data_IF_555405770042
#
_entry.id   IF_555405770042
#
_cell.length_a   1.000
_cell.length_b   1.000
_cell.length_c   1.000
_cell.angle_alpha   90.00
_cell.angle_beta   90.00
_cell.angle_gamma   90.00
#
_symmetry.space_group_name_H-M   'P 1'
#
loop_
_entity.id
_entity.type
_entity.pdbx_description
1 polymer ?
#
# COMPACT_ATOMS: atom_id res chain seq x y z
N UNK A 1 16.81 -7.37 18.04
CA UNK A 1 16.08 -7.10 16.65
C UNK A 1 14.54 -7.91 17.16
N UNK A 2 13.70 -6.64 16.86
CA UNK A 2 11.94 -7.24 16.85
C UNK A 2 12.00 -7.87 15.95
N UNK A 3 10.85 -9.52 16.01
CA UNK A 3 10.26 -9.96 15.06
C UNK A 3 9.71 -9.36 13.86
N UNK A 4 9.03 -8.05 13.98
CA UNK A 4 8.81 -6.64 12.98
C UNK A 4 9.87 -6.81 12.04
N UNK A 5 10.77 -6.31 12.15
CA UNK A 5 12.14 -5.62 11.53
C UNK A 5 12.55 -6.88 10.61
N UNK A 6 12.30 -8.13 11.14
CA UNK A 6 12.72 -9.43 9.85
C UNK A 6 11.76 -9.92 9.26
N UNK A 7 10.35 -9.26 9.37
CA UNK A 7 9.56 -9.07 8.27
C UNK A 7 9.70 -8.22 7.53
N UNK A 8 10.33 -6.73 7.63
CA UNK A 8 10.40 -5.60 6.57
C UNK A 8 11.57 -6.47 6.24
N UNK A 9 12.68 -7.37 6.39
CA UNK A 9 14.02 -7.16 5.18
C UNK A 9 13.60 -8.42 4.43
N UNK A 10 12.38 -9.38 4.67
CA UNK A 10 12.09 -10.12 3.37
C UNK A 10 11.76 -9.72 2.16
N UNK A 11 12.68 -10.55 1.02
CA UNK A 11 12.76 -9.45 -0.25
C UNK A 11 11.02 -9.34 -0.75
N UNK A 12 11.11 -8.50 -1.91
CA UNK A 12 9.73 -8.23 -2.26
C UNK A 12 9.45 -9.31 -3.04
N UNK A 13 8.29 -9.83 -2.73
CA UNK A 13 7.31 -10.72 -3.74
C UNK A 13 6.40 -9.92 -4.67
N UNK A 14 6.71 -10.93 -5.79
CA UNK A 14 5.38 -10.28 -7.11
C UNK A 14 4.98 -11.62 -7.53
N UNK A 15 3.37 -11.66 -7.58
CA UNK A 15 2.86 -12.64 -8.68
C UNK A 15 2.43 -12.61 -9.76
N UNK A 16 3.18 -11.18 -10.39
CA UNK A 16 3.31 -11.09 -11.71
C UNK A 16 3.97 -11.23 -12.31
N UNK A 17 5.29 -11.48 -11.84
CA UNK A 17 6.56 -12.00 -12.08
C UNK A 17 7.60 -10.34 -12.66
N UNK A 18 7.13 -9.27 -11.74
CA UNK A 18 7.62 -8.05 -11.92
C UNK A 18 7.07 -7.25 -13.59
N UNK A 19 6.03 -7.82 -14.20
CA UNK A 19 6.42 -7.16 -15.94
C UNK A 19 5.76 -5.60 -15.96
N UNK A 20 7.05 -5.27 -16.78
CA UNK A 20 6.56 -3.79 -16.80
C UNK A 20 5.80 -3.16 -17.98
N UNK A 21 5.28 -2.09 -18.12
CA UNK A 21 4.16 -1.80 -18.64
C UNK A 21 5.08 -1.76 -20.08
N UNK A 22 6.07 -1.65 -20.44
CA UNK A 22 6.53 -1.93 -21.85
C UNK A 22 6.51 -3.14 -22.34
N UNK A 23 6.99 -4.74 -21.82
CA UNK A 23 7.02 -5.83 -21.84
C UNK A 23 5.79 -6.21 -21.87
N UNK A 24 4.54 -5.30 -21.52
CA UNK A 24 3.04 -6.02 -21.59
C UNK A 24 2.61 -5.11 -22.78
N UNK A 25 3.70 -3.73 -23.83
CA UNK A 25 3.12 -3.47 -24.62
C UNK A 25 3.38 -4.47 -25.79
N UNK A 26 5.09 -4.54 -25.64
CA UNK A 26 5.82 -5.75 -26.77
C UNK A 26 4.76 -7.25 -26.31
N UNK A 27 4.68 -7.66 -26.01
CA UNK A 27 3.55 -8.76 -25.81
C UNK A 27 2.41 -8.78 -26.60
N UNK A 28 1.71 -7.65 -26.17
CA UNK A 28 0.25 -7.29 -26.61
C UNK A 28 0.65 -7.04 -28.52
N UNK A 29 1.30 -6.02 -28.79
CA UNK A 29 1.61 -6.40 -30.15
C UNK A 29 2.11 -7.60 -31.14
N UNK A 30 3.13 -8.13 -30.12
CA UNK A 30 3.45 -9.50 -30.60
C UNK A 30 2.31 -10.39 -30.70
N UNK A 31 1.25 -10.81 -30.25
CA UNK A 31 0.31 -11.65 -30.53
C UNK A 31 -1.13 -10.76 -31.22
N UNK A 32 -1.23 -9.59 -31.37
CA UNK A 32 -1.91 -8.80 -32.78
C UNK A 32 -1.14 -9.26 -33.68
N UNK A 33 0.11 -9.53 -33.57
CA UNK A 33 0.65 -9.46 -35.15
C UNK A 33 0.91 -11.04 -35.22
N UNK A 34 0.61 -11.65 -34.55
CA UNK A 34 0.50 -13.33 -34.81
C UNK A 34 -0.48 -13.36 -35.14
N UNK A 35 -1.68 -12.84 -34.34
CA UNK A 35 -3.14 -13.21 -35.09
C UNK A 35 -3.32 -12.90 -36.26
N UNK A 36 -3.14 -11.41 -36.95
CA UNK A 36 -2.98 -10.88 -38.19
C UNK A 36 -2.30 -11.83 -39.02
N UNK A 37 -1.40 -12.42 -38.81
CA UNK A 37 -0.65 -13.31 -39.86
C UNK A 37 -1.63 -14.24 -40.03
N UNK A 38 -1.87 -14.91 -38.81
CA UNK A 38 -2.69 -16.37 -39.16
C UNK A 38 -3.81 -15.65 -39.96
N UNK A 39 -4.49 -15.17 -39.93
CA UNK A 39 -5.94 -14.27 -40.27
C UNK A 39 -6.00 -14.20 -41.61
N UNK A 40 -4.56 -13.91 -41.92
CA UNK A 40 -4.79 -12.82 -42.92
C UNK A 40 -3.30 -13.00 -44.33
N UNK A 41 -2.44 -14.11 -43.34
CA UNK A 41 -1.47 -14.35 -44.06
C UNK A 41 -0.41 -12.85 -44.56
N UNK A 42 -0.68 -12.42 -44.04
CA UNK A 42 0.21 -11.06 -43.42
C UNK A 42 0.41 -10.00 -42.28
N UNK A 43 2.08 -9.96 -41.87
CA UNK A 43 2.53 -9.37 -41.12
C UNK A 43 2.11 -7.48 -41.15
N UNK A 44 1.25 -7.53 -39.67
CA UNK A 44 0.82 -5.85 -40.21
C UNK A 44 1.81 -5.08 -39.79
N UNK A 45 1.87 -3.85 -40.45
CA UNK A 45 2.50 -2.99 -40.08
C UNK A 45 1.83 -1.69 -39.21
N UNK A 46 2.34 -1.56 -37.94
CA UNK A 46 1.71 -0.82 -37.18
C UNK A 46 2.11 0.27 -36.75
N UNK A 47 1.55 1.57 -38.07
CA UNK A 47 1.85 2.95 -38.01
C UNK A 47 1.64 3.60 -36.70
N UNK A 48 3.18 4.56 -36.30
CA UNK A 48 2.66 5.05 -34.70
C UNK A 48 1.07 6.16 -34.84
N UNK A 49 0.58 6.64 -33.87
CA UNK A 49 -0.63 7.41 -34.07
C UNK A 49 -2.00 6.37 -35.12
N UNK A 50 -1.54 5.61 -35.62
CA UNK A 50 -2.51 4.74 -36.33
C UNK A 50 -3.83 4.21 -35.80
N UNK A 51 -5.00 3.81 -36.03
CA UNK A 51 -6.06 3.23 -35.28
C UNK A 51 -5.98 2.03 -34.13
N UNK A 52 -5.31 1.08 -35.25
CA UNK A 52 -4.87 0.06 -34.67
C UNK A 52 -3.67 0.19 -33.49
N UNK A 53 -2.53 0.80 -33.70
CA UNK A 53 -1.99 1.37 -32.50
C UNK A 53 -2.34 2.07 -31.18
N UNK A 54 -3.95 2.96 -31.10
CA UNK A 54 -4.12 3.57 -30.36
C UNK A 54 -5.01 2.65 -29.82
N UNK A 55 -5.75 1.68 -30.20
CA UNK A 55 -6.56 0.19 -29.47
C UNK A 55 -5.25 -0.81 -28.91
N UNK A 56 -4.06 -1.17 -29.71
CA UNK A 56 -3.31 -1.73 -28.60
C UNK A 56 -2.85 -1.32 -27.50
N UNK A 57 -2.75 0.36 -27.44
CA UNK A 57 -2.03 1.17 -26.68
C UNK A 57 -2.95 1.00 -25.49
N UNK A 58 -4.65 1.30 -25.98
CA UNK A 58 -5.64 1.29 -24.76
C UNK A 58 -5.63 -0.10 -23.80
N UNK A 59 -5.68 -1.22 -24.94
CA UNK A 59 -5.66 -2.67 -24.14
C UNK A 59 -4.17 -3.03 -23.41
N UNK A 60 -3.21 -2.55 -23.91
CA UNK A 60 -1.75 -2.49 -22.84
C UNK A 60 -2.25 -2.01 -21.37
N UNK A 61 -2.67 -0.66 -21.79
CA UNK A 61 -3.06 0.35 -20.14
C UNK A 61 -4.06 -0.90 -19.50
N UNK A 62 -4.66 -1.27 -19.88
CA UNK A 62 -6.19 -2.28 -19.19
C UNK A 62 -5.36 -3.18 -18.59
N UNK A 63 -4.78 -4.34 -19.61
CA UNK A 63 -4.10 -5.77 -19.71
C UNK A 63 -2.75 -5.09 -18.03
N UNK A 64 -2.16 -3.72 -18.14
CA UNK A 64 -1.43 -3.86 -17.30
C UNK A 64 -1.94 -3.51 -15.91
N UNK A 65 -2.82 -2.64 -15.97
CA UNK A 65 -3.49 -2.51 -14.69
C UNK A 65 -4.53 -3.29 -13.97
N UNK A 66 -4.89 -4.53 -15.20
CA UNK A 66 -5.11 -5.83 -14.41
C UNK A 66 -4.54 -6.22 -13.60
N UNK A 67 -3.31 -6.87 -14.39
CA UNK A 67 -1.77 -7.65 -13.33
C UNK A 67 -1.30 -6.47 -12.36
N UNK A 68 -1.87 -5.14 -12.12
CA UNK A 68 -1.70 -4.48 -10.84
C UNK A 68 -2.45 -5.00 -9.77
N UNK A 69 -3.66 -4.75 -10.33
CA UNK A 69 -4.40 -5.54 -9.22
C UNK A 69 -4.54 -7.02 -8.90
N UNK A 70 -4.28 -7.84 -9.97
CA UNK A 70 -4.00 -9.81 -9.74
C UNK A 70 -2.57 -9.69 -8.57
N UNK A 71 -1.40 -8.30 -8.82
CA UNK A 71 -0.30 -8.44 -7.46
C UNK A 71 -0.46 -7.68 -6.01
N UNK A 72 -1.84 -6.94 -6.35
CA UNK A 72 -1.67 -6.13 -5.08
C UNK A 72 -2.86 -7.06 -4.11
N UNK A 73 -3.85 -7.68 -4.52
CA UNK A 73 -4.83 -8.73 -4.18
C UNK A 73 -4.27 -9.86 -3.31
N UNK A 74 -3.32 -10.61 -3.65
CA UNK A 74 -2.82 -11.89 -2.60
C UNK A 74 -1.32 -10.83 -2.14
N UNK A 75 -1.17 -9.79 -1.96
CA UNK A 75 -0.55 -9.00 -1.15
C UNK A 75 -0.66 -8.48 0.14
N UNK A 76 -2.04 -8.30 0.28
CA UNK A 76 -2.75 -7.92 1.26
C UNK A 76 -2.83 -8.64 2.25
N UNK A 77 -2.55 -9.90 1.90
CA UNK A 77 -2.92 -11.12 2.62
C UNK A 77 -1.61 -11.88 3.79
N UNK A 78 -0.43 -10.96 3.24
CA UNK A 78 0.63 -11.05 3.29
C UNK A 78 0.74 -9.93 4.65
N UNK A 79 1.47 -10.62 6.17
CA UNK A 79 1.28 -9.41 7.39
C UNK A 79 2.15 -8.25 6.80
N UNK A 80 3.41 -8.38 6.05
CA UNK A 80 3.96 -8.00 5.88
C UNK A 80 3.77 -6.32 4.91
N UNK A 81 2.49 -6.65 3.53
CA UNK A 81 1.98 -5.43 3.23
C UNK A 81 0.89 -5.35 3.55
N UNK A 82 -0.21 -6.10 4.64
CA UNK A 82 -1.30 -5.64 5.31
C UNK A 82 -1.03 -4.03 6.13
N UNK A 83 -1.85 -3.14 5.59
CA UNK A 83 -2.27 -1.96 6.33
C UNK A 83 -4.02 -1.84 6.73
N UNK A 84 -3.94 -1.07 7.69
CA UNK A 84 -5.63 -0.80 8.43
C UNK A 84 -6.41 -2.20 8.36
N UNK A 85 -7.30 -1.77 7.57
CA UNK A 85 -8.46 -2.98 7.63
C UNK A 85 -7.94 -3.97 7.19
N UNK A 86 -7.28 -4.37 5.92
CA UNK A 86 -6.29 -5.15 5.81
C UNK A 86 -5.87 -6.54 6.97
N UNK A 87 -4.70 -5.61 7.78
CA UNK A 87 -4.30 -5.97 8.93
C UNK A 87 -5.26 -6.66 9.42
N UNK A 88 -6.25 -5.51 10.15
CA UNK A 88 -7.32 -5.94 11.42
C UNK A 88 -8.22 -7.36 10.99
N UNK A 89 -8.55 -7.49 9.53
CA UNK A 89 -9.19 -8.72 9.02
C UNK A 89 -8.10 -10.13 9.25
N UNK A 90 -6.78 -9.84 9.16
CA UNK A 90 -5.72 -11.09 9.57
C UNK A 90 -5.56 -11.43 10.31
N UNK A 91 -5.90 -10.02 11.45
CA UNK A 91 -5.20 -10.60 13.03
C UNK A 91 -7.27 -11.11 13.48
N UNK A 92 -8.07 -10.51 12.49
CA UNK A 92 -9.21 -11.55 13.23
C UNK A 92 -9.66 -13.11 13.26
N UNK A 93 -8.91 -13.05 11.62
CA UNK A 93 -8.32 -14.82 11.87
C UNK A 93 -7.47 -15.39 12.72
N UNK A 94 -6.65 -14.89 13.72
CA UNK A 94 -6.64 -15.16 14.54
C UNK A 94 -6.90 -14.97 16.31
N UNK A 95 -8.24 -14.40 16.27
CA UNK A 95 -8.86 -14.24 17.12
C UNK A 95 -8.29 -12.99 17.95
N UNK A 96 -7.54 -12.33 16.85
CA UNK A 96 -6.47 -11.11 17.38
C UNK A 96 -7.68 -9.40 17.34
N UNK A 97 -7.88 -8.76 18.28
CA UNK A 97 -8.84 -7.43 17.53
C UNK A 97 -7.86 -6.40 18.34
N UNK A 98 -7.38 -5.17 17.66
CA UNK A 98 -7.41 -3.70 17.90
C UNK A 98 -7.66 -2.91 19.23
N UNK A 99 -6.07 -2.99 19.95
CA UNK A 99 -6.66 -2.14 20.97
C UNK A 99 -7.64 -0.63 21.09
N UNK A 100 -8.53 -0.71 21.52
CA UNK A 100 -9.05 0.85 21.64
C UNK A 100 -8.48 2.18 21.20
N UNK A 101 -8.54 3.26 21.29
CA UNK A 101 -7.91 4.15 21.16
C UNK A 101 -7.66 4.64 22.90
N UNK A 102 -6.84 4.81 23.74
CA UNK A 102 -6.55 5.20 24.75
C UNK A 102 -6.67 6.90 24.65
N UNK A 103 -6.88 7.57 25.81
CA UNK A 103 -6.72 9.07 25.83
C UNK A 103 -4.97 8.88 26.45
N UNK A 104 -4.38 9.89 25.86
CA UNK A 104 -2.47 9.89 26.38
C UNK A 104 -3.18 10.64 27.95
N UNK A 105 -2.11 10.02 28.69
CA UNK A 105 -2.24 10.48 29.84
C UNK A 105 -0.32 11.32 29.86
N UNK A 106 -0.15 11.94 30.90
CA UNK A 106 0.83 12.39 31.22
C UNK A 106 1.27 12.88 32.30
N UNK A 107 2.23 12.64 33.03
CA UNK A 107 2.42 12.98 34.20
C UNK A 107 2.87 14.60 34.68
N UNK A 108 2.52 15.68 34.84
CA UNK A 108 2.97 17.07 34.79
C UNK A 108 3.37 17.21 36.33
N UNK A 109 4.73 17.65 36.49
CA UNK A 109 5.14 18.66 37.88
C UNK A 109 4.72 19.86 37.68
N UNK A 110 4.04 20.43 38.87
CA UNK A 110 3.72 22.16 38.84
C UNK A 110 5.27 21.96 39.93
N UNK A 111 5.90 23.43 39.87
CA UNK A 111 6.95 24.34 40.26
C UNK A 111 6.59 25.18 40.80
N UNK A 112 6.79 26.08 41.96
CA UNK A 112 6.26 27.51 42.43
C UNK A 112 7.82 28.21 42.03
N UNK A 113 6.99 29.05 41.62
CA UNK A 113 8.72 30.17 41.43
C UNK A 113 8.79 31.20 42.16
N UNK A 114 8.23 30.55 43.30
CA UNK A 114 8.36 31.70 45.09
C UNK A 114 8.34 30.92 45.67
N UNK A 115 9.69 30.45 46.28
CA UNK A 115 9.63 29.37 47.61
C UNK A 115 9.60 29.80 49.21
N UNK A 116 8.93 30.84 49.04
CA UNK A 116 8.78 31.65 50.35
C UNK A 116 7.11 31.45 50.46
N UNK A 117 6.50 31.04 50.24
CA UNK A 117 5.24 30.44 50.38
C UNK A 117 5.02 29.32 51.69
N UNK A 118 4.80 29.41 53.13
CA UNK A 118 4.72 28.25 53.48
C UNK A 118 3.44 27.62 54.27
N UNK A 119 3.23 26.40 52.77
CA UNK A 119 2.05 25.69 52.86
C UNK A 119 1.73 25.26 51.57
N UNK A 120 0.91 24.23 52.01
CA UNK A 120 0.60 23.37 50.87
C UNK A 120 -0.03 24.45 49.78
N UNK A 121 0.50 24.55 48.73
CA UNK A 121 -0.57 25.03 47.19
C UNK A 121 -1.61 23.93 46.80
N UNK A 122 -2.67 24.28 46.96
CA UNK A 122 -3.71 22.79 46.33
C UNK A 122 -4.10 23.65 44.94
N UNK A 123 -3.43 22.60 44.24
CA UNK A 123 -4.33 22.46 42.60
C UNK A 123 -5.61 21.57 42.51
N UNK A 124 -6.72 22.53 41.75
CA UNK A 124 -7.96 22.32 41.88
C UNK A 124 -8.52 21.10 40.69
N UNK A 125 -9.34 20.25 41.10
CA UNK A 125 -9.24 19.15 40.20
C UNK A 125 -9.53 19.88 38.62
N UNK A 126 -9.63 19.22 37.75
CA UNK A 126 -9.87 19.77 35.90
C UNK A 126 -9.05 20.91 35.72
N UNK A 127 -7.57 21.54 36.60
CA UNK A 127 -7.15 22.46 35.97
C UNK A 127 -6.44 22.18 34.96
N UNK A 128 -6.78 23.20 33.63
CA UNK A 128 -6.46 23.09 33.05
C UNK A 128 -4.81 23.66 32.23
N UNK A 129 -3.93 22.60 31.33
CA UNK A 129 -2.57 22.92 31.53
C UNK A 129 -2.54 23.37 29.49
N UNK A 130 -1.73 24.58 28.96
CA UNK A 130 -1.38 24.65 28.14
C UNK A 130 0.05 24.37 27.68
N UNK A 131 0.43 23.85 26.62
CA UNK A 131 1.45 23.78 26.73
C UNK A 131 1.85 25.24 25.32
#
# INVERSE_FOLDING_TARGET
MSEISQLQNLPDISFTDNLTMKEVEELTKGEFSQSMQEATGQTPIIYPASVPALILKAMTLFGYQILQYVDAGPKRMLLKYSAHDDLDDLAGNYGLTRRPAEKAKVTIRFTLADAKQPGAVGIPAQTRVRT
#
